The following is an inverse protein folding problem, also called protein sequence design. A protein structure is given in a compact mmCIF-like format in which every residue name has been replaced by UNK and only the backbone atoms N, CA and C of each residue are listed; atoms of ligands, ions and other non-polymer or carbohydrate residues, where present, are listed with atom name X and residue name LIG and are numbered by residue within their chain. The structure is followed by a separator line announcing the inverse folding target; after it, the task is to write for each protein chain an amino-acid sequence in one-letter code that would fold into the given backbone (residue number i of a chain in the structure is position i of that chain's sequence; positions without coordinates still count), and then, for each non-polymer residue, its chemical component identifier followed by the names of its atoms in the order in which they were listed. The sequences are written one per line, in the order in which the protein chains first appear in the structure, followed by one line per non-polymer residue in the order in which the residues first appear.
data_IF_052759069229
#
_entry.id   IF_052759069229
#
_cell.length_a   1.000
_cell.length_b   1.000
_cell.length_c   1.000
_cell.angle_alpha   90.00
_cell.angle_beta   90.00
_cell.angle_gamma   90.00
#
_symmetry.space_group_name_H-M   'P 1'
#
loop_
_entity.id
_entity.type
_entity.pdbx_description
1 polymer ?
#
# COMPACT_ATOMS: atom_id res chain seq x y z
N UNK A 1 -11.32 -73.19 10.78
CA UNK A 1 -11.96 -73.50 11.64
C UNK A 1 -11.65 -72.09 12.65
N UNK A 2 -13.12 -71.26 12.73
CA UNK A 2 -13.81 -71.38 13.68
C UNK A 2 -13.12 -70.09 14.67
N UNK A 3 -13.65 -68.44 14.55
CA UNK A 3 -15.30 -68.68 14.92
C UNK A 3 -14.98 -66.99 14.69
N UNK A 4 -17.23 -66.43 14.68
CA UNK A 4 -17.52 -65.22 14.63
C UNK A 4 -17.44 -64.84 16.55
N UNK A 5 -17.01 -63.65 16.81
CA UNK A 5 -18.44 -63.55 17.75
C UNK A 5 -18.99 -61.52 17.50
N UNK A 6 -20.12 -62.07 17.11
CA UNK A 6 -21.39 -61.11 17.11
C UNK A 6 -20.91 -60.16 18.33
N UNK A 7 -20.80 -58.63 19.08
CA UNK A 7 -21.37 -58.35 19.80
C UNK A 7 -22.13 -57.19 19.20
N UNK A 8 -23.46 -57.17 19.30
CA UNK A 8 -24.00 -56.18 19.40
C UNK A 8 -24.53 -55.36 20.45
N UNK A 9 -24.37 -53.95 20.18
CA UNK A 9 -24.24 -52.93 21.08
C UNK A 9 -25.48 -51.96 20.64
N UNK A 10 -25.80 -51.60 21.44
CA UNK A 10 -27.60 -50.69 21.56
C UNK A 10 -27.21 -49.32 20.77
N UNK A 11 -28.27 -48.62 20.07
CA UNK A 11 -28.58 -47.71 19.76
C UNK A 11 -29.21 -46.39 20.80
N UNK A 12 -28.61 -45.54 21.24
CA UNK A 12 -29.00 -44.39 22.30
C UNK A 12 -28.96 -43.18 21.50
N UNK A 13 -30.22 -43.36 20.74
CA UNK A 13 -30.55 -41.94 20.19
C UNK A 13 -30.64 -40.68 21.02
N UNK A 14 -29.28 -40.08 21.08
CA UNK A 14 -29.51 -38.32 21.81
C UNK A 14 -29.49 -37.70 20.71
N UNK A 15 -30.77 -36.70 20.38
CA UNK A 15 -30.93 -35.30 19.42
C UNK A 15 -29.52 -34.51 20.11
N UNK A 16 -28.75 -34.22 19.68
CA UNK A 16 -28.14 -33.21 19.91
C UNK A 16 -28.09 -32.11 18.72
N UNK A 17 -28.41 -31.38 18.26
CA UNK A 17 -28.27 -30.25 17.24
C UNK A 17 -26.87 -29.63 17.46
N UNK A 18 -25.85 -29.92 16.88
CA UNK A 18 -24.73 -29.57 16.86
C UNK A 18 -24.78 -28.32 15.40
N UNK A 19 -25.06 -27.07 16.20
CA UNK A 19 -24.95 -26.37 15.17
C UNK A 19 -23.36 -25.79 14.81
N UNK A 20 -23.05 -26.52 13.43
CA UNK A 20 -22.13 -25.94 13.10
C UNK A 20 -21.95 -25.14 12.46
N UNK A 21 -21.00 -23.92 13.25
CA UNK A 21 -20.84 -22.37 13.23
C UNK A 21 -19.50 -22.71 11.81
N UNK A 22 -20.08 -22.73 10.35
CA UNK A 22 -19.21 -22.40 9.49
C UNK A 22 -18.83 -21.00 9.64
N UNK A 23 -17.62 -21.22 10.27
CA UNK A 23 -16.35 -20.36 10.60
C UNK A 23 -15.11 -20.47 9.18
N UNK A 24 -15.48 -20.64 8.05
CA UNK A 24 -14.12 -20.28 7.37
C UNK A 24 -14.40 -19.82 5.94
N UNK A 25 -14.74 -17.99 5.91
CA UNK A 25 -14.03 -17.31 5.03
C UNK A 25 -13.54 -16.01 5.08
N UNK A 26 -12.85 -16.33 6.30
CA UNK A 26 -11.82 -15.08 6.81
C UNK A 26 -10.88 -15.51 6.41
N UNK A 27 -9.72 -15.33 5.72
CA UNK A 27 -8.28 -14.91 5.25
C UNK A 27 -7.60 -16.41 5.06
N UNK A 28 -7.61 -16.77 4.21
CA UNK A 28 -6.60 -17.09 2.64
C UNK A 28 -5.85 -16.36 2.36
N UNK A 29 -5.42 -15.37 2.66
CA UNK A 29 -4.40 -14.55 2.22
C UNK A 29 -3.14 -15.25 2.15
N UNK A 30 -2.87 -16.03 1.11
CA UNK A 30 -1.58 -16.71 0.24
C UNK A 30 -0.13 -16.60 1.45
N UNK A 31 0.29 -17.57 2.11
CA UNK A 31 1.40 -17.60 2.78
C UNK A 31 2.87 -17.20 2.12
N UNK A 32 2.23 -16.90 0.93
CA UNK A 32 3.84 -16.28 -0.37
C UNK A 32 3.61 -15.23 -0.32
N UNK A 33 2.87 -14.29 -0.22
CA UNK A 33 2.58 -12.58 -0.04
C UNK A 33 3.89 -11.61 0.87
N UNK A 34 4.62 -11.71 0.10
CA UNK A 34 5.81 -10.66 0.71
C UNK A 34 5.11 -9.46 0.85
N UNK A 35 5.09 -9.08 2.32
CA UNK A 35 4.29 -8.22 2.83
C UNK A 35 5.36 -6.61 2.44
N UNK A 36 4.31 -5.94 2.07
CA UNK A 36 5.39 -4.47 1.78
C UNK A 36 6.06 -4.39 2.78
N UNK A 37 5.94 -4.27 4.04
CA UNK A 37 6.64 -3.92 5.33
C UNK A 37 8.23 -4.58 5.31
N UNK A 38 8.08 -6.09 4.72
CA UNK A 38 9.55 -6.90 4.14
C UNK A 38 10.22 -6.05 3.19
N UNK A 39 9.88 -4.92 2.36
CA UNK A 39 10.78 -4.39 1.26
C UNK A 39 11.39 -3.57 1.86
N UNK A 40 12.25 -3.09 1.34
CA UNK A 40 13.36 -1.80 1.16
C UNK A 40 13.46 -0.82 0.42
N UNK A 41 13.91 0.20 0.05
CA UNK A 41 14.65 1.15 -0.72
C UNK A 41 15.68 1.84 -0.61
N UNK A 42 16.19 2.41 -1.22
CA UNK A 42 17.59 3.28 -0.90
C UNK A 42 16.99 4.98 -0.85
N UNK A 43 16.98 6.02 0.05
CA UNK A 43 16.62 7.17 -0.41
C UNK A 43 17.16 8.12 -0.98
N UNK A 44 16.82 9.19 -1.20
CA UNK A 44 17.86 10.89 -1.55
C UNK A 44 19.26 10.78 -1.44
N UNK A 45 18.98 10.10 -0.27
CA UNK A 45 20.87 10.22 0.10
C UNK A 45 22.07 8.96 0.02
N UNK A 46 21.35 7.88 -0.37
CA UNK A 46 21.99 6.66 -0.10
C UNK A 46 21.60 5.83 0.48
N UNK A 47 20.53 6.10 1.55
CA UNK A 47 20.29 4.97 2.89
C UNK A 47 19.40 4.36 2.33
N UNK A 48 19.50 3.00 2.62
CA UNK A 48 18.74 1.69 2.80
C UNK A 48 17.74 1.79 3.60
N UNK A 49 16.58 2.65 3.53
CA UNK A 49 15.43 2.28 4.43
C UNK A 49 14.53 1.33 4.45
N UNK A 50 14.11 0.61 5.17
CA UNK A 50 12.96 -0.45 5.64
C UNK A 50 11.76 0.22 5.44
N UNK A 51 10.81 -0.55 4.76
CA UNK A 51 8.94 0.37 5.06
C UNK A 51 8.47 -0.30 5.76
N UNK A 52 9.00 -1.33 6.80
CA UNK A 52 8.56 -1.64 8.02
C UNK A 52 8.50 -0.30 9.27
N UNK A 53 9.53 1.09 8.65
CA UNK A 53 9.91 2.09 9.15
C UNK A 53 8.47 2.66 9.32
N UNK A 54 7.34 2.19 8.59
CA UNK A 54 6.43 3.32 8.37
C UNK A 54 5.39 2.27 8.80
N UNK A 55 4.73 1.80 9.78
CA UNK A 55 4.36 0.95 10.26
C UNK A 55 3.47 1.58 11.23
N UNK A 56 2.01 1.47 11.28
CA UNK A 56 1.12 2.23 11.88
C UNK A 56 0.73 3.34 11.44
N UNK A 57 1.29 3.75 10.06
CA UNK A 57 0.67 5.05 9.27
C UNK A 57 0.31 4.55 8.45
N UNK A 58 -0.47 5.04 7.31
CA UNK A 58 -0.81 4.94 6.16
C UNK A 58 0.14 5.53 5.26
N UNK A 59 0.77 4.88 4.10
CA UNK A 59 1.49 4.99 2.75
C UNK A 59 0.97 5.18 2.49
N UNK A 60 1.13 6.72 1.16
CA UNK A 60 0.81 6.84 -0.44
C UNK A 60 2.15 6.83 -0.60
N UNK A 61 2.29 5.73 -1.42
CA UNK A 61 3.72 5.54 -2.74
C UNK A 61 3.34 6.35 -4.20
N UNK A 62 4.53 7.13 -4.39
CA UNK A 62 3.95 7.86 -5.59
C UNK A 62 5.30 7.97 -6.35
N UNK A 63 5.14 7.67 -7.85
CA UNK A 63 6.36 8.04 -8.82
C UNK A 63 6.07 9.52 -9.48
N UNK A 64 7.26 10.16 -8.88
CA UNK A 64 7.62 11.50 -9.70
C UNK A 64 8.81 11.83 -10.30
N UNK A 65 8.45 12.94 -10.92
CA UNK A 65 9.64 13.55 -11.60
C UNK A 65 9.43 14.80 -12.12
N UNK A 66 10.46 15.51 -12.18
CA UNK A 66 10.92 16.91 -12.07
C UNK A 66 10.13 17.46 -13.59
N UNK A 67 9.96 17.04 -14.37
CA UNK A 67 9.74 17.84 -15.73
C UNK A 67 8.27 17.00 -16.36
N UNK A 68 7.58 16.92 -15.74
CA UNK A 68 6.36 16.27 -15.98
C UNK A 68 5.11 17.55 -16.15
N UNK A 69 4.04 17.62 -17.22
CA UNK A 69 2.61 18.25 -16.87
C UNK A 69 2.14 18.25 -15.40
N UNK A 70 2.13 16.71 -14.90
CA UNK A 70 2.23 16.78 -13.53
C UNK A 70 2.81 16.97 -12.66
N UNK A 71 4.26 17.76 -12.37
CA UNK A 71 4.99 18.19 -11.10
C UNK A 71 4.54 19.22 -10.51
N UNK A 72 3.30 19.98 -11.00
CA UNK A 72 2.95 20.90 -9.60
C UNK A 72 1.92 20.08 -8.50
N UNK A 73 1.91 18.81 -8.50
CA UNK A 73 0.87 18.19 -7.73
C UNK A 73 2.02 17.60 -6.99
N UNK A 74 3.48 18.39 -6.44
CA UNK A 74 3.92 18.30 -5.66
C UNK A 74 3.94 19.03 -4.49
N UNK A 75 3.41 20.30 -4.64
CA UNK A 75 2.22 21.01 -4.00
C UNK A 75 1.37 20.31 -3.17
N UNK A 76 0.31 19.33 -3.66
CA UNK A 76 -0.67 19.00 -3.29
C UNK A 76 0.04 17.46 -2.84
N UNK A 77 0.96 17.12 -2.56
CA UNK A 77 1.77 16.20 -2.06
C UNK A 77 1.82 16.34 -0.65
N UNK A 78 2.65 18.05 -0.62
CA UNK A 78 3.45 18.29 0.53
C UNK A 78 2.40 18.49 1.37
N UNK A 79 1.28 20.00 1.25
CA UNK A 79 0.35 19.73 1.76
C UNK A 79 -0.80 18.77 2.56
N UNK A 80 -1.11 17.99 1.88
CA UNK A 80 -1.21 15.99 2.14
C UNK A 80 -0.43 15.42 3.22
N UNK A 81 0.99 15.52 2.99
CA UNK A 81 1.68 14.88 4.02
C UNK A 81 1.77 15.63 5.31
N UNK A 82 1.96 17.06 5.79
CA UNK A 82 1.61 18.30 6.71
C UNK A 82 0.64 18.16 7.46
N UNK A 83 -0.75 17.85 6.11
CA UNK A 83 -1.96 17.97 6.84
C UNK A 83 -2.13 16.48 7.76
N UNK A 84 -1.90 15.42 7.36
CA UNK A 84 -2.19 14.38 8.10
C UNK A 84 -1.05 13.87 8.37
N UNK A 85 0.16 14.21 8.85
CA UNK A 85 1.59 13.72 9.44
C UNK A 85 1.57 12.80 10.44
N UNK A 86 0.20 12.75 11.45
CA UNK A 86 0.07 11.80 12.53
C UNK A 86 -0.31 10.30 11.97
N UNK A 87 -0.95 10.25 10.69
CA UNK A 87 -1.40 9.09 9.78
C UNK A 87 -1.14 8.98 9.06
N UNK A 88 -0.62 9.65 8.13
CA UNK A 88 0.18 9.23 6.48
C UNK A 88 1.56 9.89 6.77
N UNK A 89 1.94 8.65 5.90
CA UNK A 89 3.38 8.92 5.08
C UNK A 89 3.40 9.07 3.55
N UNK A 90 3.88 10.28 3.26
CA UNK A 90 4.33 9.90 1.23
C UNK A 90 5.41 9.92 0.96
N UNK A 91 5.35 9.05 0.13
CA UNK A 91 7.02 8.00 -0.50
C UNK A 91 7.36 8.61 -1.93
N UNK A 92 7.90 9.13 -2.23
CA UNK A 92 8.07 10.07 -3.43
C UNK A 92 9.51 9.14 -3.87
N UNK A 93 9.06 8.55 -4.90
CA UNK A 93 9.70 7.90 -5.88
C UNK A 93 10.37 8.36 -6.84
N UNK A 94 11.27 8.92 -7.75
CA UNK A 94 11.85 9.36 -8.80
C UNK A 94 11.85 8.70 -9.79
N UNK A 95 11.18 8.88 -11.21
CA UNK A 95 11.39 7.63 -12.40
C UNK A 95 11.30 8.55 -13.35
N UNK A 96 12.72 7.73 -14.57
CA UNK A 96 12.96 8.36 -15.52
C UNK A 96 11.98 7.65 -16.94
N UNK A 97 11.01 6.62 -16.41
CA UNK A 97 10.74 5.74 -17.49
C UNK A 97 9.42 6.22 -18.38
N UNK A 98 9.30 7.29 -18.17
CA UNK A 98 8.11 8.25 -18.85
C UNK A 98 8.85 9.37 -19.48
N UNK A 99 9.05 9.40 -20.57
CA UNK A 99 9.43 10.29 -21.53
C UNK A 99 10.85 10.98 -21.23
N UNK A 100 11.51 10.24 -20.32
CA UNK A 100 12.52 11.02 -19.54
C UNK A 100 12.41 12.55 -19.18
N UNK A 101 11.43 12.15 -18.26
CA UNK A 101 11.31 13.16 -17.38
C UNK A 101 11.48 13.68 -16.23
N UNK A 102 12.48 12.85 -15.73
CA UNK A 102 13.40 12.59 -14.66
C UNK A 102 15.29 12.56 -14.80
N UNK A 103 15.40 13.40 -15.52
CA UNK A 103 16.97 12.92 -15.98
C UNK A 103 18.30 13.78 -15.16
N UNK A 104 17.53 14.42 -14.09
CA UNK A 104 18.79 14.78 -12.99
C UNK A 104 19.31 13.18 -12.29
N UNK A 105 20.31 13.98 -11.32
CA UNK A 105 20.74 12.80 -10.18
C UNK A 105 20.36 13.38 -9.02
N UNK A 106 20.14 12.16 -8.37
CA UNK A 106 19.61 12.50 -6.79
C UNK A 106 19.64 13.09 -5.82
N UNK A 107 20.94 14.01 -6.34
CA UNK A 107 21.36 15.52 -5.31
C UNK A 107 20.40 16.81 -5.83
N UNK A 108 20.02 17.01 -7.74
CA UNK A 108 19.61 17.70 -8.02
C UNK A 108 17.92 17.62 -8.14
N UNK A 109 17.52 16.24 -8.15
CA UNK A 109 16.07 15.96 -7.71
C UNK A 109 16.04 16.50 -6.62
N UNK A 110 16.47 15.68 -5.42
CA UNK A 110 16.80 16.67 -4.24
C UNK A 110 16.46 17.96 -3.55
N UNK A 111 17.58 18.40 -4.37
CA UNK A 111 17.40 20.00 -4.61
C UNK A 111 16.26 21.16 -5.28
N UNK A 112 15.83 20.36 -6.05
CA UNK A 112 14.45 20.64 -7.32
C UNK A 112 13.48 20.20 -6.14
N UNK A 113 13.21 19.59 -5.81
CA UNK A 113 11.66 19.09 -4.71
C UNK A 113 11.95 20.20 -3.83
N UNK A 114 12.81 20.42 -2.64
CA UNK A 114 13.10 21.31 -1.75
C UNK A 114 13.37 22.84 -2.11
N UNK A 115 13.34 23.43 -2.94
CA UNK A 115 13.76 24.56 -3.30
C UNK A 115 12.23 25.09 -3.90
N UNK A 116 11.93 24.57 -5.03
CA UNK A 116 10.77 25.08 -5.99
C UNK A 116 9.26 24.53 -5.05
N UNK A 117 9.02 23.16 -4.26
CA UNK A 117 8.14 22.95 -3.46
C UNK A 117 8.08 22.83 -2.29
N UNK A 118 9.39 23.06 -1.70
CA UNK A 118 9.18 22.68 -0.02
C UNK A 118 9.05 21.54 0.55
N UNK A 119 9.25 20.17 -0.25
CA UNK A 119 9.13 19.03 0.24
C UNK A 119 9.78 18.51 1.19
N UNK A 120 9.42 17.77 2.33
CA UNK A 120 10.39 17.61 3.11
C UNK A 120 9.11 15.74 3.63
N UNK A 121 8.15 15.85 2.72
CA UNK A 121 8.26 13.85 2.76
C UNK A 121 9.50 13.30 2.25
N UNK A 122 9.77 12.08 2.49
CA UNK A 122 10.67 10.76 2.41
C UNK A 122 10.98 10.45 0.80
N UNK A 123 11.84 11.56 0.37
CA UNK A 123 12.70 11.06 -1.04
C UNK A 123 13.12 9.86 -1.32
N UNK A 124 13.12 8.93 -2.23
CA UNK A 124 13.78 8.05 -2.80
C UNK A 124 14.79 7.80 -3.93
N UNK A 125 15.95 7.23 -3.82
CA UNK A 125 16.70 7.56 -5.01
C UNK A 125 15.83 7.25 -6.56
N UNK A 126 16.75 7.93 -7.50
CA UNK A 126 15.87 7.41 -8.88
C UNK A 126 15.58 5.83 -9.23
N UNK A 127 14.34 5.48 -9.55
CA UNK A 127 14.28 4.03 -9.84
C UNK A 127 13.43 3.87 -11.00
N UNK A 128 13.71 2.25 -11.48
CA UNK A 128 12.50 1.48 -12.78
C UNK A 128 10.86 1.60 -11.95
N UNK A 129 10.16 1.86 -12.32
CA UNK A 129 8.85 1.67 -12.00
C UNK A 129 7.92 0.78 -13.18
N UNK A 130 8.75 0.54 -13.95
CA UNK A 130 8.03 -0.09 -15.15
C UNK A 130 9.58 -1.50 -16.30
N UNK A 131 8.90 -1.92 -16.27
CA UNK A 131 9.49 -2.74 -17.47
C UNK A 131 10.37 -4.23 -16.50
N UNK A 132 11.38 -4.27 -17.40
CA UNK A 132 12.43 -5.63 -16.64
C UNK A 132 13.29 -5.38 -15.35
N UNK A 133 13.44 -4.34 -15.30
CA UNK A 133 14.25 -3.89 -14.55
C UNK A 133 13.34 -2.71 -13.06
N UNK A 134 12.17 -3.08 -13.30
CA UNK A 134 11.14 -2.50 -12.22
C UNK A 134 11.51 -2.78 -10.65
N UNK A 135 11.71 -2.11 -10.17
CA UNK A 135 12.21 -2.22 -8.67
C UNK A 135 11.23 -3.00 -7.87
N UNK A 136 11.64 -3.43 -6.22
CA UNK A 136 10.83 -4.97 -6.36
C UNK A 136 9.56 -4.33 -5.14
N UNK A 137 9.63 -2.99 -4.96
CA UNK A 137 8.47 -2.07 -4.45
C UNK A 137 7.73 -2.01 -5.42
N UNK A 138 7.74 -1.66 -6.74
CA UNK A 138 6.71 -1.77 -7.87
C UNK A 138 6.25 -2.89 -8.40
N UNK A 139 7.21 -3.74 -8.12
CA UNK A 139 6.93 -5.42 -8.79
C UNK A 139 5.66 -5.63 -7.58
N UNK A 140 6.17 -5.01 -5.92
CA UNK A 140 4.94 -5.54 -5.15
C UNK A 140 3.59 -4.51 -5.04
N UNK A 141 3.58 -3.37 -5.88
CA UNK A 141 2.27 -2.61 -5.99
C UNK A 141 1.80 -2.87 -6.85
N UNK A 142 2.25 -3.52 -7.94
CA UNK A 142 1.69 -3.86 -9.50
C UNK A 142 1.62 -5.26 -9.83
N UNK A 143 1.40 -6.03 -9.19
CA UNK A 143 1.68 -7.72 -8.96
C UNK A 143 0.46 -8.22 -7.68
N UNK A 144 -0.70 -8.05 -8.38
CA UNK A 144 -2.03 -8.94 -7.56
C UNK A 144 -1.82 -10.15 -6.94
N UNK A 145 -0.49 -10.68 -6.95
CA UNK A 145 0.16 -12.04 -6.75
C UNK A 145 0.09 -11.67 -5.27
N UNK A 146 1.10 -10.89 -5.61
CA UNK A 146 1.73 -10.22 -4.05
C UNK A 146 1.47 -9.29 -2.89
N UNK A 147 0.28 -8.48 -4.06
CA UNK A 147 -0.11 -7.35 -3.30
C UNK A 147 -1.57 -7.74 -2.61
N UNK A 148 -2.75 -8.60 -3.29
CA UNK A 148 -3.71 -8.83 -3.06
C UNK A 148 -4.71 -8.72 -3.96
N UNK A 149 -4.71 -8.08 -4.77
CA UNK A 149 -5.59 -7.49 -5.71
C UNK A 149 -5.09 -6.93 -6.98
N UNK A 150 -4.04 -5.82 -6.69
CA UNK A 150 -3.87 -4.72 -8.04
C UNK A 150 -2.93 -5.55 -8.96
N UNK A 151 -2.90 -5.33 -10.15
CA UNK A 151 -2.16 -5.77 -11.02
C UNK A 151 -1.61 -4.13 -12.09
N UNK A 152 -2.65 -3.04 -11.12
CA UNK A 152 -2.15 -1.98 -12.32
C UNK A 152 -1.09 -1.11 -11.87
N UNK A 153 -0.02 -0.89 -12.96
CA UNK A 153 1.34 -0.63 -13.06
C UNK A 153 1.38 0.76 -13.41
N UNK A 154 2.21 1.85 -13.03
CA UNK A 154 2.05 3.19 -13.42
C UNK A 154 2.05 3.49 -14.91
N UNK A 155 1.21 4.41 -15.13
CA UNK A 155 0.57 4.11 -16.94
C UNK A 155 1.56 5.86 -17.50
N UNK A 156 1.52 6.44 -16.31
CA UNK A 156 2.86 7.75 -16.16
C UNK A 156 3.29 7.78 -14.92
N UNK A 157 4.34 9.46 -14.97
CA UNK A 157 4.32 9.57 -13.74
C UNK A 157 3.19 10.24 -12.89
N UNK A 158 3.14 10.79 -11.22
CA UNK A 158 2.33 10.75 -10.63
C UNK A 158 1.08 9.96 -10.23
N UNK A 159 1.59 8.63 -10.90
CA UNK A 159 0.40 7.27 -10.28
C UNK A 159 1.10 7.20 -8.53
N UNK A 160 -0.38 6.81 -7.96
CA UNK A 160 -0.25 7.05 -6.33
C UNK A 160 -1.07 5.59 -6.59
N UNK A 161 -0.69 4.91 -4.87
CA UNK A 161 -1.08 3.45 -4.50
C UNK A 161 -0.93 3.92 -3.18
N UNK A 162 -2.22 3.55 -2.47
CA UNK A 162 -2.33 3.77 -1.26
C UNK A 162 -2.38 2.46 -0.03
N UNK A 163 -1.42 2.92 1.09
CA UNK A 163 -1.53 1.47 1.77
C UNK A 163 -2.68 1.77 2.60
N UNK A 164 -2.90 1.02 3.80
CA UNK A 164 -3.37 0.71 4.76
C UNK A 164 -2.24 0.92 6.32
N UNK A 165 -2.46 1.07 7.47
CA UNK A 165 -1.52 0.95 8.64
C UNK A 165 -1.14 -0.40 8.89
N UNK A 166 -1.73 -1.40 8.08
CA UNK A 166 -1.09 -2.92 8.16
C UNK A 166 -0.48 -2.72 6.56
N UNK A 167 0.27 -1.95 5.86
CA UNK A 167 0.50 -2.58 4.62
C UNK A 167 0.22 -2.82 3.72
N UNK A 168 -1.04 -3.12 4.10
CA UNK A 168 -2.33 -3.47 3.25
C UNK A 168 -2.55 -2.67 1.75
N UNK A 169 -2.35 -2.98 0.48
CA UNK A 169 -2.56 -2.34 -0.87
C UNK A 169 -4.41 -1.88 -0.52
N UNK A 170 -4.87 -0.65 -0.51
CA UNK A 170 -6.21 -0.59 -0.66
C UNK A 170 -6.91 -0.01 -1.61
N UNK A 171 -5.67 0.88 -2.76
CA UNK A 171 -6.46 1.94 -3.33
C UNK A 171 -5.69 2.04 -4.56
N UNK A 172 -5.35 2.30 -5.79
CA UNK A 172 -4.85 2.68 -7.07
C UNK A 172 -5.26 3.74 -7.33
N UNK A 173 -4.46 5.16 -7.55
CA UNK A 173 -4.95 6.27 -8.14
C UNK A 173 -4.45 6.50 -10.01
N UNK A 174 -4.65 7.17 -10.92
CA UNK A 174 -4.20 7.79 -11.75
C UNK A 174 -3.16 8.99 -11.70
N UNK A 175 -2.62 8.93 -12.85
CA UNK A 175 -1.96 10.52 -12.58
C UNK A 175 -3.07 11.70 -12.50
N UNK A 176 -3.99 11.59 -13.50
CA UNK A 176 -4.96 12.99 -13.44
C UNK A 176 -5.42 13.37 -12.08
N UNK A 177 -5.81 12.05 -11.02
CA UNK A 177 -6.09 12.21 -9.41
C UNK A 177 -5.14 13.13 -9.10
N UNK A 178 -5.74 14.60 -8.29
CA UNK A 178 -4.99 15.44 -7.56
C UNK A 178 -4.45 15.00 -6.50
N UNK A 179 -3.51 15.34 -5.37
CA UNK A 179 -3.40 14.50 -4.10
C UNK A 179 -3.99 14.93 -2.99
N UNK A 180 -5.12 15.95 -3.23
CA UNK A 180 -6.15 16.76 -2.38
C UNK A 180 -7.31 16.38 -2.61
N UNK A 181 -7.66 15.37 -3.92
CA UNK A 181 -8.58 14.68 -4.30
C UNK A 181 -9.38 14.18 -2.87
N UNK A 182 -11.38 14.31 -3.31
CA UNK A 182 -11.78 13.54 -2.14
C UNK A 182 -11.38 12.22 -2.32
N UNK A 183 -11.22 11.94 -3.50
CA UNK A 183 -11.24 10.26 -4.09
C UNK A 183 -9.72 9.97 -2.58
N UNK A 184 -8.88 10.70 -2.55
CA UNK A 184 -8.15 10.12 -1.91
C UNK A 184 -7.91 10.53 -0.02
N UNK A 185 -8.35 11.71 -0.05
CA UNK A 185 -8.55 12.19 1.62
C UNK A 185 -9.59 11.78 2.04
N UNK A 186 -11.12 11.03 1.02
CA UNK A 186 -11.77 10.35 2.10
C UNK A 186 -11.32 9.41 2.91
N UNK A 187 -10.15 8.59 2.27
CA UNK A 187 -9.19 7.24 3.08
C UNK A 187 -8.58 7.83 4.49
N UNK A 188 -8.28 9.28 4.43
CA UNK A 188 -7.54 9.77 5.20
C UNK A 188 -8.25 10.10 6.53
N UNK A 189 -9.10 10.80 6.47
CA UNK A 189 -10.70 11.10 7.62
C UNK A 189 -10.24 9.92 8.91
N UNK A 190 -10.26 10.39 9.80
CA UNK A 190 -10.91 9.47 11.04
C UNK A 190 -11.93 9.16 10.65
N UNK A 191 -12.28 7.56 10.93
CA UNK A 191 -13.98 7.35 11.65
C UNK A 191 -14.00 8.07 12.48
N UNK A 192 -14.75 8.83 12.65
CA UNK A 192 -15.31 9.38 14.22
C UNK A 192 -15.88 8.40 14.92
N UNK A 193 -15.95 8.07 16.05
CA UNK A 193 -15.99 6.96 16.86
C UNK A 193 -17.81 7.85 17.01
N UNK A 194 -18.57 6.26 16.49
CA UNK A 194 -20.13 6.31 16.45
C UNK A 194 -20.32 6.16 17.96
N UNK A 195 -20.92 7.70 18.49
CA UNK A 195 -20.88 7.38 19.69
C UNK A 195 -22.59 6.90 19.85
N UNK A 196 -22.69 5.77 20.06
CA UNK A 196 -24.03 5.47 20.50
C UNK A 196 -25.06 6.25 21.27
N UNK A 197 -26.02 6.45 20.99
CA UNK A 197 -26.85 6.96 21.77
C UNK A 197 -27.14 6.53 22.92
N UNK A 198 -26.99 7.04 23.98
CA UNK A 198 -26.89 6.84 25.33
C UNK A 198 -28.47 5.38 25.89
N UNK A 199 -28.23 4.57 26.11
CA UNK A 199 -29.51 3.38 25.91
C UNK A 199 -30.48 4.15 27.55
N UNK A 200 -31.55 4.32 27.29
CA UNK A 200 -32.37 4.66 27.77
C UNK A 200 -33.06 3.96 28.34
#
# INVERSE_FOLDING_TARGET
MTKYFTKLILIIAGIGIFTVFNLSSAEKISDNAKSFYALSAEDINGEIISMGAYKGKKVLVVNVASRCGYTPQYEGLQTLYETYQDSLVVLGFPSNDFMWQEPGSNTEIKTFCQRTYGVTFPMFSKIHVKGRKKHPIYDWLSDGKLNGWNDDSPSWNFNKYLLDKKGNLIEYFGAEIEPLDTLITKHLLLKTPTISPPKN
#
